data_IF_789460878904
#
_entry.id   IF_789460878904
#
_cell.length_a   1.000
_cell.length_b   1.000
_cell.length_c   1.000
_cell.angle_alpha   90.00
_cell.angle_beta   90.00
_cell.angle_gamma   90.00
#
_symmetry.space_group_name_H-M   'P 1'
#
loop_
_entity.id
_entity.type
_entity.pdbx_description
1 polymer ?
#
# COMPACT_ATOMS: atom_id res chain seq x y z
N UNK A 1 1.80 9.21 -37.02
CA UNK A 1 0.21 8.69 -37.11
C UNK A 1 1.06 7.25 -36.65
N UNK A 2 0.58 6.60 -35.52
CA UNK A 2 0.99 5.24 -35.14
C UNK A 2 -0.09 4.50 -35.51
N UNK A 3 -0.20 3.88 -36.61
CA UNK A 3 -0.43 2.69 -37.19
C UNK A 3 -0.56 1.38 -36.31
N UNK A 4 -1.74 0.70 -35.78
CA UNK A 4 -2.10 -0.47 -34.86
C UNK A 4 -2.52 -1.19 -36.15
N UNK A 5 -1.98 -2.42 -36.88
CA UNK A 5 -2.12 -2.92 -38.03
C UNK A 5 -2.68 -4.57 -37.57
N UNK A 6 -2.93 -4.52 -36.11
CA UNK A 6 -3.60 -5.93 -35.77
C UNK A 6 -4.10 -5.33 -34.15
N UNK A 7 -5.46 -6.45 -33.58
CA UNK A 7 -5.91 -6.33 -32.80
C UNK A 7 -4.89 -6.73 -31.66
N UNK A 8 -3.93 -7.75 -31.78
CA UNK A 8 -3.02 -7.97 -30.86
C UNK A 8 -1.91 -6.94 -30.27
N UNK A 9 -1.83 -5.58 -31.33
CA UNK A 9 -0.42 -4.74 -31.26
C UNK A 9 -1.65 -4.19 -30.15
N UNK A 10 -2.90 -3.83 -30.27
CA UNK A 10 -3.84 -2.65 -29.90
C UNK A 10 -3.86 -3.05 -28.03
N UNK A 11 -3.76 -4.64 -27.93
CA UNK A 11 -4.11 -5.19 -27.09
C UNK A 11 -2.80 -5.31 -26.17
N UNK A 12 -1.30 -5.15 -26.82
CA UNK A 12 -0.07 -5.06 -26.03
C UNK A 12 0.14 -4.00 -25.48
N UNK A 13 -0.22 -2.56 -26.30
CA UNK A 13 -0.41 -1.51 -26.05
C UNK A 13 -1.05 -1.15 -24.53
N UNK A 14 -2.42 -1.87 -24.60
CA UNK A 14 -3.22 -1.89 -24.08
C UNK A 14 -3.01 -1.88 -22.43
N UNK A 15 -2.47 -3.56 -22.37
CA UNK A 15 -1.70 -4.15 -21.40
C UNK A 15 -0.38 -3.43 -20.76
N UNK A 16 0.28 -2.86 -22.01
CA UNK A 16 1.32 -2.17 -21.14
C UNK A 16 0.99 -1.21 -20.67
N UNK A 17 0.24 -0.13 -20.98
CA UNK A 17 -0.14 0.80 -20.28
C UNK A 17 -0.93 0.68 -18.95
N UNK A 18 -1.92 -0.54 -18.62
CA UNK A 18 -2.88 -0.81 -17.64
C UNK A 18 -1.50 -1.16 -16.83
N UNK A 19 -0.48 -1.80 -17.23
CA UNK A 19 0.64 -2.90 -16.21
C UNK A 19 1.23 -1.65 -15.68
N UNK A 20 1.60 -0.37 -16.42
CA UNK A 20 2.59 1.06 -15.71
C UNK A 20 1.71 1.68 -15.23
N UNK A 21 0.55 1.68 -15.16
CA UNK A 21 -0.22 2.40 -14.03
C UNK A 21 -0.84 1.76 -13.10
N UNK A 22 -0.76 0.53 -13.20
CA UNK A 22 -1.38 -0.31 -12.21
C UNK A 22 0.29 -0.98 -11.16
N UNK A 23 1.07 -0.49 -11.44
CA UNK A 23 2.39 -0.60 -10.97
C UNK A 23 2.88 0.76 -10.80
N UNK A 24 2.42 2.04 -10.88
CA UNK A 24 2.64 3.13 -10.56
C UNK A 24 2.00 3.22 -9.30
N UNK A 25 0.80 3.19 -9.45
CA UNK A 25 -0.15 3.01 -8.39
C UNK A 25 -0.14 2.06 -6.98
N UNK A 26 1.03 0.79 -7.20
CA UNK A 26 1.17 -0.06 -6.51
C UNK A 26 2.34 1.07 -5.33
N UNK A 27 3.30 1.44 -6.15
CA UNK A 27 4.04 2.19 -5.54
C UNK A 27 3.53 3.38 -4.84
N UNK A 28 3.04 3.96 -5.34
CA UNK A 28 1.91 5.31 -4.37
C UNK A 28 1.43 4.73 -3.16
N UNK A 29 0.80 3.81 -3.01
CA UNK A 29 0.06 2.96 -2.15
C UNK A 29 1.52 2.78 -1.14
N UNK A 30 2.63 1.90 -1.34
CA UNK A 30 3.47 1.15 -0.94
C UNK A 30 3.87 3.09 -0.36
N UNK A 31 4.16 4.35 -0.75
CA UNK A 31 4.86 5.22 -0.40
C UNK A 31 4.14 5.99 0.95
N UNK A 32 2.72 5.97 0.30
CA UNK A 32 2.06 6.50 1.21
C UNK A 32 1.97 5.76 3.02
N UNK A 33 1.82 4.34 2.39
CA UNK A 33 1.81 3.51 3.80
C UNK A 33 3.45 3.56 4.78
N UNK A 34 4.43 3.05 3.93
CA UNK A 34 5.92 4.16 5.52
C UNK A 34 5.50 4.83 5.42
N UNK A 35 5.07 6.05 4.91
CA UNK A 35 5.41 7.56 5.36
C UNK A 35 3.83 7.51 6.65
N UNK A 36 3.32 7.04 6.60
CA UNK A 36 2.06 6.99 7.26
C UNK A 36 2.41 7.17 9.10
N UNK A 37 2.23 8.07 9.41
CA UNK A 37 1.77 8.34 10.98
C UNK A 37 1.01 8.48 11.81
N UNK A 38 0.86 8.01 12.86
CA UNK A 38 -0.08 8.47 14.35
C UNK A 38 -0.23 9.96 13.77
N UNK A 39 0.77 10.09 14.22
CA UNK A 39 1.15 11.84 14.42
C UNK A 39 -0.14 12.66 15.08
N UNK A 40 -0.99 13.59 14.90
CA UNK A 40 -2.39 14.20 15.69
C UNK A 40 -3.52 13.39 15.70
N UNK A 41 -3.49 12.43 14.77
CA UNK A 41 -4.48 11.43 14.61
C UNK A 41 -5.01 10.77 16.06
N UNK A 42 -6.17 10.18 15.81
CA UNK A 42 -6.68 9.09 16.88
C UNK A 42 -5.72 7.98 16.46
N UNK A 43 -6.03 6.71 17.85
CA UNK A 43 -5.71 6.01 16.89
C UNK A 43 -6.58 5.10 16.03
N UNK A 44 -7.90 5.34 16.42
CA UNK A 44 -8.82 4.36 15.68
C UNK A 44 -8.29 4.99 14.09
N UNK A 45 -8.47 6.68 13.84
CA UNK A 45 -8.40 6.95 12.46
C UNK A 45 -6.53 6.95 11.56
N UNK A 46 -5.65 6.59 12.44
CA UNK A 46 -4.47 6.02 11.93
C UNK A 46 -4.76 4.54 11.49
N UNK A 47 -5.14 3.59 11.96
CA UNK A 47 -5.58 2.25 11.93
C UNK A 47 -6.81 2.23 10.78
N UNK A 48 -7.44 3.02 10.66
CA UNK A 48 -8.67 3.05 9.38
C UNK A 48 -7.50 3.26 8.19
N UNK A 49 -7.21 4.40 8.46
CA UNK A 49 -5.96 4.86 7.00
C UNK A 49 -5.07 4.29 6.95
N UNK A 50 -4.06 3.20 7.55
CA UNK A 50 -3.21 1.91 7.13
C UNK A 50 -3.93 0.76 6.98
N UNK A 51 -5.59 -0.02 7.66
CA UNK A 51 -6.70 -0.67 6.64
C UNK A 51 -6.96 0.15 5.25
N UNK A 52 -7.26 1.40 4.92
CA UNK A 52 -7.82 1.81 3.81
C UNK A 52 -6.54 1.74 2.59
N UNK A 53 -5.26 1.61 3.35
CA UNK A 53 -4.37 1.78 2.28
C UNK A 53 -3.61 0.22 1.98
N UNK A 54 -4.08 -0.92 3.10
CA UNK A 54 -3.32 -2.20 2.52
C UNK A 54 -4.78 -2.77 1.82
N UNK A 55 -6.02 -2.28 1.83
CA UNK A 55 -7.32 -2.84 1.16
C UNK A 55 -7.03 -2.69 -0.61
N UNK A 56 -6.45 -1.06 -0.71
CA UNK A 56 -6.39 -0.65 -1.92
C UNK A 56 -5.49 -1.46 -2.52
N UNK A 57 -3.89 -1.59 -1.96
CA UNK A 57 -3.11 -2.17 -2.25
C UNK A 57 -3.69 -4.02 -2.98
N UNK A 58 -4.48 -4.29 -2.01
CA UNK A 58 -4.84 -5.70 -1.95
C UNK A 58 -5.89 -5.70 -3.26
N UNK A 59 -6.80 -4.66 -4.09
CA UNK A 59 -7.45 -4.34 -4.90
C UNK A 59 -6.50 -3.62 -5.96
N UNK A 60 -5.54 -3.68 -6.15
CA UNK A 60 -5.16 -3.50 -6.71
C UNK A 60 -3.34 -4.90 -7.46
N UNK A 61 -3.62 -6.02 -6.48
CA UNK A 61 -3.14 -7.00 -6.61
C UNK A 61 -2.04 -7.48 -5.88
N UNK A 62 -1.86 -6.50 -5.14
CA UNK A 62 -0.31 -6.59 -4.32
C UNK A 62 -1.05 -6.68 -2.92
N UNK A 63 -0.47 -8.14 -2.40
CA UNK A 63 -0.92 -8.96 -1.02
C UNK A 63 0.64 -8.47 0.01
N UNK A 64 0.32 -7.74 0.91
CA UNK A 64 0.83 -7.71 1.91
C UNK A 64 1.22 -8.72 2.82
N UNK A 65 2.10 -9.29 3.59
CA UNK A 65 1.99 -10.52 4.26
C UNK A 65 1.37 -9.53 6.02
N UNK A 66 0.89 -10.54 6.93
CA UNK A 66 0.05 -10.26 7.87
C UNK A 66 1.24 -9.40 8.85
N UNK A 67 2.36 -10.13 9.08
CA UNK A 67 3.46 -9.52 9.70
C UNK A 67 4.05 -8.39 9.02
N UNK A 68 3.86 -7.88 7.72
CA UNK A 68 4.66 -6.67 7.50
C UNK A 68 3.51 -5.46 7.91
N UNK A 69 1.63 -5.93 7.86
CA UNK A 69 1.13 -5.05 8.15
C UNK A 69 1.32 -4.15 9.80
N UNK A 70 1.80 -5.37 10.42
CA UNK A 70 1.91 -5.52 11.84
C UNK A 70 3.22 -4.36 12.14
N UNK A 71 4.40 -4.83 11.27
CA UNK A 71 5.49 -3.65 11.20
C UNK A 71 5.08 -2.27 10.52
N UNK A 72 4.23 -2.42 9.66
CA UNK A 72 4.19 -1.09 9.23
C UNK A 72 3.34 -0.08 10.30
N UNK A 73 2.09 -1.03 10.81
CA UNK A 73 1.44 -0.07 11.94
C UNK A 73 2.18 0.72 12.87
N UNK A 74 3.51 -1.00 13.45
CA UNK A 74 4.33 -0.39 14.67
C UNK A 74 5.20 0.86 14.14
N UNK A 75 5.75 0.93 12.86
CA UNK A 75 6.41 1.76 12.32
C UNK A 75 5.86 3.70 12.68
N UNK A 76 4.80 3.07 12.63
CA UNK A 76 4.15 4.92 12.14
C UNK A 76 3.38 5.53 13.79
N UNK A 77 3.75 4.43 14.51
CA UNK A 77 2.91 4.55 16.13
C UNK A 77 4.34 5.34 16.71
N UNK A 78 3.77 6.64 17.43
CA UNK A 78 5.47 7.44 18.28
C UNK A 78 5.57 6.40 19.67
N UNK A 79 6.55 6.77 20.14
CA UNK A 79 7.51 5.41 21.31
C UNK A 79 6.60 5.92 22.51
N UNK A 80 5.05 6.38 22.80
CA UNK A 80 5.06 6.27 23.99
C UNK A 80 4.16 5.08 23.96
N UNK A 81 3.67 4.08 22.71
CA UNK A 81 3.45 3.21 22.15
C UNK A 81 4.33 1.66 22.55
N UNK A 82 5.62 1.75 22.81
CA UNK A 82 6.68 1.02 22.53
C UNK A 82 6.78 -0.10 23.67
N UNK A 83 6.03 0.40 24.79
CA UNK A 83 5.93 -0.73 26.41
C UNK A 83 4.55 -1.46 25.74
N UNK A 84 3.63 -0.84 24.83
CA UNK A 84 2.59 -1.73 24.28
C UNK A 84 3.60 -3.54 23.67
N UNK A 85 4.66 -3.26 23.19
CA UNK A 85 5.26 -3.74 22.00
C UNK A 85 6.12 -5.09 23.03
N UNK A 86 6.51 -4.36 24.12
CA UNK A 86 7.22 -5.32 25.07
C UNK A 86 6.54 -6.49 25.58
N UNK A 87 5.14 -5.99 25.93
CA UNK A 87 4.07 -7.40 26.45
C UNK A 87 3.48 -8.09 25.83
N UNK A 88 4.01 -7.68 24.71
CA UNK A 88 3.09 -8.97 23.36
C UNK A 88 4.38 -10.58 22.80
N UNK A 89 5.30 -10.23 23.46
CA UNK A 89 6.61 -10.69 22.80
C UNK A 89 7.07 -11.64 24.32
N UNK A 90 6.43 -11.51 24.94
CA UNK A 90 6.61 -12.42 26.72
C UNK A 90 5.68 -13.52 26.93
#
# INVERSE_FOLDING_TARGET
>A
MVSYNTARQIWDTLEKHFTLEVSSKILEFMIKLQNLKKGSLSLNEYLLKVKQLLDLLAFVGETISPQDHVVAIFKGLPSEYDMFVILSNT
#
